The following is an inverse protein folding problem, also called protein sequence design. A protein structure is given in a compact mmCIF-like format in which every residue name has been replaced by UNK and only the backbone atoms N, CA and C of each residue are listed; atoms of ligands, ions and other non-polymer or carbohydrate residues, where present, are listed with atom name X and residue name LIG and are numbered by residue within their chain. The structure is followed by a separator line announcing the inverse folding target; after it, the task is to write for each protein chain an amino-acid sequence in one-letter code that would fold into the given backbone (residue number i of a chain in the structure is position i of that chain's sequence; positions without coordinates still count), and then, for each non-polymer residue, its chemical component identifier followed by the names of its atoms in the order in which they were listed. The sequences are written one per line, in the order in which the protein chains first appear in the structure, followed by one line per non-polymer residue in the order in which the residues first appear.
data_IF_941546472631
#
_entry.id   IF_941546472631
#
_cell.length_a   1.000
_cell.length_b   1.000
_cell.length_c   1.000
_cell.angle_alpha   90.00
_cell.angle_beta   90.00
_cell.angle_gamma   90.00
#
_symmetry.space_group_name_H-M   'P 1'
#
loop_
_entity.id
_entity.type
_entity.pdbx_description
1 polymer ?
#
# COMPACT_ATOMS: atom_id res chain seq x y z
N UNK A 1 17.99 -19.91 11.55
CA UNK A 1 19.12 -20.74 11.34
C UNK A 1 18.53 -21.82 12.85
N UNK A 2 18.41 -22.99 12.46
CA UNK A 2 18.57 -24.23 13.70
C UNK A 2 20.11 -24.85 13.46
N UNK A 3 20.28 -25.72 14.22
CA UNK A 3 21.45 -26.50 14.07
C UNK A 3 21.24 -27.93 13.49
N UNK A 4 19.54 -28.31 13.99
CA UNK A 4 19.11 -29.39 13.52
C UNK A 4 17.83 -28.75 12.21
N UNK A 5 17.39 -29.36 11.10
CA UNK A 5 15.84 -29.25 10.71
C UNK A 5 14.99 -29.50 11.90
N UNK A 6 14.23 -28.55 11.66
CA UNK A 6 13.11 -28.08 12.56
C UNK A 6 11.71 -27.29 12.01
N UNK A 7 10.59 -27.60 11.97
CA UNK A 7 9.46 -27.45 11.59
C UNK A 7 8.56 -26.90 12.70
N UNK A 8 8.33 -25.61 12.72
CA UNK A 8 7.41 -24.77 14.25
C UNK A 8 6.54 -24.88 13.60
N UNK A 9 5.23 -25.47 13.48
CA UNK A 9 4.14 -24.55 13.32
C UNK A 9 3.20 -23.61 14.30
N UNK A 10 3.26 -22.37 13.21
CA UNK A 10 2.63 -21.24 14.63
C UNK A 10 1.68 -21.41 14.25
N UNK A 11 0.62 -21.29 12.70
CA UNK A 11 -0.64 -20.89 13.07
C UNK A 11 -1.08 -22.10 11.50
N UNK A 12 -2.33 -22.19 11.24
CA UNK A 12 -2.90 -23.42 9.99
C UNK A 12 -2.20 -22.80 8.73
N UNK A 13 -1.78 -21.39 8.32
CA UNK A 13 -1.25 -21.04 7.57
C UNK A 13 0.16 -20.36 7.78
N UNK A 14 0.79 -20.49 9.11
CA UNK A 14 2.07 -19.73 8.88
C UNK A 14 3.22 -21.10 9.83
N UNK A 15 4.13 -21.40 8.56
CA UNK A 15 5.43 -22.29 9.42
C UNK A 15 6.69 -22.01 9.42
N UNK A 16 7.32 -21.93 10.58
CA UNK A 16 8.68 -21.91 10.74
C UNK A 16 9.69 -22.41 10.07
N UNK A 17 10.30 -22.63 9.65
CA UNK A 17 11.45 -23.46 9.19
C UNK A 17 12.81 -23.21 9.29
N UNK A 18 13.29 -24.23 10.03
CA UNK A 18 14.70 -23.79 10.62
C UNK A 18 15.57 -25.12 9.72
N UNK A 19 16.42 -24.34 9.48
CA UNK A 19 17.83 -25.12 8.81
C UNK A 19 19.28 -24.82 9.15
N UNK A 20 20.35 -26.13 8.79
CA UNK A 20 21.64 -26.69 9.36
C UNK A 20 22.12 -25.62 8.30
N UNK A 21 21.63 -24.69 7.62
CA UNK A 21 22.52 -23.74 6.40
C UNK A 21 23.10 -22.30 7.19
N UNK A 22 24.27 -22.10 6.62
CA UNK A 22 24.81 -21.08 7.42
C UNK A 22 24.39 -19.56 7.01
N UNK A 23 23.79 -19.02 5.62
CA UNK A 23 23.56 -18.08 5.16
C UNK A 23 22.51 -17.58 6.52
N UNK A 24 21.37 -18.37 6.79
CA UNK A 24 20.11 -18.38 7.63
C UNK A 24 20.36 -18.11 8.73
N UNK A 25 21.42 -17.59 9.40
CA UNK A 25 22.31 -17.32 10.61
C UNK A 25 22.00 -15.41 10.35
N UNK A 26 22.42 -15.28 9.14
CA UNK A 26 21.71 -13.76 8.97
C UNK A 26 20.99 -13.15 8.16
N UNK A 27 20.47 -14.08 7.36
CA UNK A 27 18.97 -13.74 6.83
C UNK A 27 17.46 -14.83 6.99
N UNK A 28 16.62 -14.25 6.57
CA UNK A 28 15.43 -15.00 6.90
C UNK A 28 14.68 -14.83 5.74
N UNK A 29 14.21 -16.00 5.27
CA UNK A 29 13.50 -15.99 4.27
C UNK A 29 12.24 -16.42 4.10
N UNK A 30 11.25 -15.63 3.56
CA UNK A 30 9.34 -15.33 3.63
C UNK A 30 8.85 -16.17 2.35
N UNK A 31 8.94 -17.62 2.24
CA UNK A 31 8.19 -18.03 1.12
C UNK A 31 6.65 -17.36 1.08
N UNK A 32 5.96 -16.77 0.43
CA UNK A 32 4.43 -16.47 0.02
C UNK A 32 3.80 -17.06 -0.99
N UNK A 33 2.63 -17.38 -0.36
CA UNK A 33 1.76 -18.08 -1.63
C UNK A 33 1.85 -17.52 -2.74
N UNK A 34 1.41 -17.65 -3.77
CA UNK A 34 1.22 -17.63 -5.25
C UNK A 34 0.91 -16.82 -5.58
N UNK A 35 0.76 -15.84 -6.81
CA UNK A 35 -0.33 -14.71 -6.89
C UNK A 35 -1.03 -14.24 -7.61
N UNK A 36 -2.35 -15.82 -7.65
CA UNK A 36 -3.17 -16.23 -8.17
C UNK A 36 -4.39 -15.85 -6.98
N UNK A 37 -4.12 -15.63 -6.24
CA UNK A 37 -4.64 -15.75 -4.87
C UNK A 37 -5.08 -14.11 -4.33
N UNK A 38 -4.29 -13.57 -4.76
CA UNK A 38 -3.91 -11.89 -4.35
C UNK A 38 -5.07 -10.89 -3.16
N UNK A 39 -6.88 -11.02 -3.42
CA UNK A 39 -7.54 -9.92 -3.31
C UNK A 39 -8.21 -10.32 -2.14
N UNK A 40 -8.32 -11.75 -1.40
CA UNK A 40 -9.22 -12.02 0.00
C UNK A 40 -8.38 -12.58 0.84
N UNK A 41 -7.09 -13.36 0.67
CA UNK A 41 -6.34 -13.95 2.13
C UNK A 41 -5.13 -14.35 2.16
N UNK A 42 -4.31 -13.30 1.69
CA UNK A 42 -3.25 -13.09 1.77
C UNK A 42 -2.79 -11.57 2.42
N UNK A 43 -3.71 -10.36 2.49
CA UNK A 43 -3.43 -9.24 3.44
C UNK A 43 -1.93 -9.43 4.90
N UNK A 44 -2.49 -10.54 5.57
CA UNK A 44 -1.56 -10.38 6.92
C UNK A 44 -0.35 -10.95 6.52
N UNK A 45 -0.14 -11.36 4.99
CA UNK A 45 1.55 -11.86 4.40
C UNK A 45 2.13 -10.62 4.29
N UNK A 46 1.03 -9.74 3.77
CA UNK A 46 1.58 -8.64 2.79
C UNK A 46 1.75 -7.42 4.10
N UNK A 47 1.00 -7.48 4.28
CA UNK A 47 1.26 -5.92 5.52
C UNK A 47 1.92 -6.31 6.45
N UNK A 48 2.59 -7.83 6.93
CA UNK A 48 3.42 -8.12 8.47
C UNK A 48 4.86 -8.23 7.60
N UNK A 49 5.02 -8.77 6.62
CA UNK A 49 6.29 -9.14 6.37
C UNK A 49 7.28 -8.63 5.22
N UNK A 50 6.08 -7.38 4.32
CA UNK A 50 6.65 -6.82 3.57
C UNK A 50 7.63 -5.24 3.94
N UNK A 51 6.37 -4.77 4.98
CA UNK A 51 7.30 -3.65 6.07
C UNK A 51 8.43 -3.85 6.43
N UNK A 52 8.84 -5.22 7.00
CA UNK A 52 9.94 -5.75 7.60
C UNK A 52 11.19 -5.70 7.05
N UNK A 53 10.65 -6.60 5.06
CA UNK A 53 11.49 -6.95 4.27
C UNK A 53 12.59 -5.95 4.16
N UNK A 54 14.40 -6.39 3.87
CA UNK A 54 14.96 -5.95 3.17
C UNK A 54 14.94 -5.95 1.95
N UNK A 55 14.56 -6.66 1.45
CA UNK A 55 15.05 -7.22 -0.18
C UNK A 55 13.54 -8.02 -0.55
N UNK A 56 13.14 -7.62 -1.64
CA UNK A 56 12.10 -7.93 -2.36
C UNK A 56 12.24 -9.04 -3.51
N UNK A 57 12.03 -10.08 -3.22
CA UNK A 57 12.09 -10.97 -4.87
C UNK A 57 10.93 -11.37 -5.74
N UNK A 58 11.47 -10.41 -6.65
CA UNK A 58 10.16 -11.24 -7.59
C UNK A 58 10.57 -12.20 -8.58
N UNK A 59 10.09 -13.63 -8.56
CA UNK A 59 10.46 -14.36 -9.46
C UNK A 59 9.32 -14.64 -10.52
N UNK A 60 9.61 -14.63 -11.81
CA UNK A 60 8.99 -14.86 -12.66
C UNK A 60 9.76 -16.16 -13.58
N UNK A 61 8.25 -16.79 -14.50
CA UNK A 61 8.93 -17.50 -15.42
C UNK A 61 9.50 -16.98 -16.54
N UNK A 62 10.76 -16.97 -17.15
CA UNK A 62 11.68 -16.58 -18.15
C UNK A 62 10.88 -16.19 -19.24
N UNK A 63 10.00 -17.22 -19.59
CA UNK A 63 9.08 -17.29 -21.02
C UNK A 63 7.88 -16.66 -20.81
N UNK A 64 7.90 -16.02 -20.12
CA UNK A 64 6.37 -15.03 -19.53
C UNK A 64 6.55 -14.59 -18.32
N UNK A 65 7.13 -13.37 -18.32
CA UNK A 65 7.50 -12.51 -17.18
C UNK A 65 6.26 -11.41 -16.85
N UNK A 66 5.35 -11.15 -17.51
CA UNK A 66 4.40 -10.13 -17.86
C UNK A 66 2.75 -10.55 -17.59
N UNK A 67 3.03 -11.73 -16.35
CA UNK A 67 2.11 -12.09 -15.79
C UNK A 67 0.61 -11.00 -14.76
N UNK A 68 -0.02 -10.78 -15.08
CA UNK A 68 -0.54 -9.43 -14.67
C UNK A 68 -0.68 -9.29 -13.08
N UNK A 69 -1.08 -10.47 -12.46
CA UNK A 69 -1.21 -10.38 -11.14
C UNK A 69 0.14 -10.61 -10.30
N UNK A 70 1.39 -10.45 -11.06
CA UNK A 70 2.57 -10.40 -10.44
C UNK A 70 2.77 -9.04 -10.65
N UNK A 71 2.63 -8.32 -11.89
CA UNK A 71 2.51 -7.18 -12.02
C UNK A 71 2.25 -6.01 -10.89
N UNK A 72 0.50 -6.83 -10.81
CA UNK A 72 -0.38 -6.28 -9.95
C UNK A 72 -0.02 -5.95 -8.64
N UNK A 73 0.26 -7.30 -7.77
CA UNK A 73 1.28 -6.99 -6.68
C UNK A 73 2.28 -6.51 -6.46
N UNK A 74 3.28 -6.24 -7.76
CA UNK A 74 4.18 -5.18 -7.66
C UNK A 74 3.88 -4.05 -7.49
N UNK A 75 2.59 -3.28 -7.77
CA UNK A 75 2.49 -1.83 -8.17
C UNK A 75 1.80 -1.80 -6.41
N UNK A 76 1.13 -2.62 -5.89
CA UNK A 76 0.52 -2.41 -4.41
C UNK A 76 1.94 -2.09 -3.63
N UNK A 77 2.91 -3.18 -3.67
CA UNK A 77 3.70 -2.92 -2.71
C UNK A 77 4.57 -2.00 -3.20
N UNK A 78 5.15 -1.70 -4.01
CA UNK A 78 5.90 -0.36 -4.82
C UNK A 78 5.39 0.95 -4.26
N UNK A 79 4.15 1.08 -3.99
CA UNK A 79 3.08 2.53 -4.09
C UNK A 79 3.59 2.61 -2.43
N UNK A 80 3.30 1.31 -1.67
CA UNK A 80 3.23 1.45 -0.24
C UNK A 80 4.73 1.53 0.36
N UNK A 81 5.63 0.96 -0.09
CA UNK A 81 6.70 0.60 1.57
C UNK A 81 8.42 1.11 0.38
N UNK A 82 8.60 1.07 -0.66
CA UNK A 82 9.49 1.93 -1.11
C UNK A 82 10.81 0.95 -0.75
N UNK A 83 10.55 -0.23 -1.25
CA UNK A 83 11.72 -1.11 -0.71
C UNK A 83 12.29 -1.19 -1.86
N UNK A 84 13.65 -1.98 -1.88
CA UNK A 84 14.80 -2.85 -2.50
C UNK A 84 13.77 -4.17 -3.41
N UNK A 85 13.89 -3.87 -4.51
CA UNK A 85 13.34 -4.92 -5.50
C UNK A 85 14.19 -5.19 -6.30
N UNK A 86 14.62 -6.80 -6.44
CA UNK A 86 15.42 -7.21 -7.71
C UNK A 86 13.88 -8.36 -8.16
N UNK A 87 13.99 -8.36 -9.51
CA UNK A 87 13.58 -9.62 -10.22
C UNK A 87 14.35 -10.51 -10.95
N UNK A 88 13.55 -11.92 -11.00
CA UNK A 88 14.44 -13.32 -11.12
C UNK A 88 13.86 -14.02 -12.09
N UNK A 89 14.18 -13.70 -13.57
CA UNK A 89 13.42 -14.99 -14.26
C UNK A 89 13.98 -16.45 -14.12
N UNK A 90 13.10 -17.09 -13.83
CA UNK A 90 13.65 -18.29 -13.45
C UNK A 90 13.57 -19.53 -14.77
N UNK A 91 13.74 -20.66 -15.32
CA UNK A 91 13.54 -21.53 -15.98
C UNK A 91 14.48 -20.83 -17.27
N UNK A 92 15.05 -19.88 -17.39
CA UNK A 92 16.31 -19.25 -18.33
C UNK A 92 16.84 -20.53 -19.63
N UNK A 93 16.66 -21.96 -18.76
CA UNK A 93 17.52 -22.72 -20.05
C UNK A 93 16.22 -23.53 -20.73
N UNK A 94 15.06 -22.82 -20.56
CA UNK A 94 13.88 -23.09 -21.85
C UNK A 94 13.90 -21.95 -22.69
N UNK A 95 14.53 -20.73 -22.54
CA UNK A 95 14.69 -20.13 -23.51
C UNK A 95 16.66 -20.40 -24.51
N UNK A 96 16.50 -19.44 -25.42
CA UNK A 96 17.37 -19.71 -26.05
C UNK A 96 18.25 -17.79 -25.48
N UNK A 97 19.47 -17.89 -25.88
CA UNK A 97 20.06 -16.66 -25.39
C UNK A 97 19.40 -14.99 -26.11
N UNK A 98 18.90 -15.37 -27.69
CA UNK A 98 18.24 -13.99 -27.83
C UNK A 98 16.52 -13.72 -27.17
N UNK A 99 15.91 -14.71 -27.09
CA UNK A 99 14.71 -14.22 -26.80
C UNK A 99 14.96 -14.24 -25.10
N UNK A 100 15.83 -14.72 -24.12
CA UNK A 100 16.26 -14.43 -22.68
C UNK A 100 16.78 -13.21 -22.69
N UNK A 101 17.65 -12.83 -23.34
CA UNK A 101 17.98 -11.16 -23.63
C UNK A 101 16.73 -10.19 -23.84
N UNK A 102 15.98 -10.58 -24.77
CA UNK A 102 14.94 -9.18 -24.80
C UNK A 102 13.95 -9.21 -23.75
N UNK A 103 13.89 -10.91 -23.41
CA UNK A 103 12.58 -10.61 -22.13
C UNK A 103 13.01 -9.83 -20.77
N UNK A 104 15.09 -10.34 -20.39
CA UNK A 104 15.48 -9.36 -19.67
C UNK A 104 15.46 -7.44 -19.61
N UNK A 105 15.69 -7.33 -21.12
CA UNK A 105 15.19 -6.11 -21.23
C UNK A 105 13.60 -5.50 -21.00
N UNK A 106 12.81 -6.63 -21.39
CA UNK A 106 11.45 -6.22 -21.74
C UNK A 106 11.04 -5.71 -20.28
N UNK A 107 11.57 -6.73 -19.31
CA UNK A 107 11.33 -6.75 -17.39
C UNK A 107 12.00 -5.36 -17.32
N UNK A 108 12.81 -5.13 -17.47
CA UNK A 108 13.53 -3.92 -17.52
C UNK A 108 13.25 -2.60 -17.54
N UNK A 109 12.96 -2.54 -19.17
CA UNK A 109 11.96 -1.22 -18.80
C UNK A 109 10.24 -1.19 -18.77
N UNK A 110 9.78 -2.49 -18.39
CA UNK A 110 8.71 -2.34 -17.87
C UNK A 110 8.43 -1.65 -16.04
N UNK A 111 9.70 -2.37 -15.65
CA UNK A 111 10.12 -2.30 -14.01
C UNK A 111 10.23 -0.48 -14.21
N UNK A 112 11.20 0.10 -15.05
CA UNK A 112 11.48 0.71 -15.24
C UNK A 112 9.93 2.80 -15.41
N UNK A 113 8.98 1.88 -16.43
CA UNK A 113 7.94 2.66 -16.44
C UNK A 113 6.76 2.52 -15.28
N UNK A 114 7.07 1.28 -14.72
CA UNK A 114 6.62 0.99 -13.60
C UNK A 114 7.11 2.11 -11.79
N UNK A 115 7.84 2.81 -12.44
CA UNK A 115 8.69 4.12 -11.45
C UNK A 115 9.63 2.84 -10.65
N UNK A 116 10.78 1.85 -10.51
CA UNK A 116 11.87 1.53 -10.49
C UNK A 116 12.86 2.24 -11.44
N UNK A 117 14.27 3.15 -10.64
CA UNK A 117 14.93 4.26 -11.39
C UNK A 117 15.98 3.24 -12.48
N UNK A 118 16.54 1.92 -11.46
CA UNK A 118 17.44 1.21 -11.87
C UNK A 118 17.11 -0.32 -11.59
N UNK A 119 16.16 -0.85 -12.14
CA UNK A 119 15.77 -2.17 -12.49
C UNK A 119 17.05 -3.29 -11.90
N UNK A 120 17.16 -3.90 -11.16
CA UNK A 120 17.95 -5.25 -11.56
C UNK A 120 17.27 -6.23 -11.57
N UNK A 121 17.55 -7.03 -12.81
CA UNK A 121 16.69 -8.56 -13.39
C UNK A 121 17.56 -9.63 -13.54
N UNK A 122 17.71 -10.80 -12.86
CA UNK A 122 18.90 -11.87 -13.20
C UNK A 122 17.55 -12.84 -13.77
N UNK A 123 18.89 -13.75 -14.81
CA UNK A 123 17.81 -15.18 -15.38
C UNK A 123 18.88 -15.98 -14.28
N UNK A 124 18.18 -16.62 -14.29
CA UNK A 124 18.30 -18.00 -13.56
C UNK A 124 17.67 -19.57 -13.94
N UNK A 125 18.39 -20.60 -13.22
CA UNK A 125 18.24 -22.00 -13.76
C UNK A 125 18.23 -22.78 -12.47
N UNK A 126 17.39 -22.82 -11.86
CA UNK A 126 17.14 -24.11 -10.71
C UNK A 126 17.73 -25.32 -10.80
N UNK A 127 17.21 -25.47 -11.85
CA UNK A 127 17.80 -26.85 -13.12
C UNK A 127 19.21 -27.46 -13.16
N UNK A 128 19.69 -26.52 -14.10
CA UNK A 128 21.65 -26.13 -13.76
C UNK A 128 22.10 -26.04 -12.74
N UNK A 129 21.80 -25.15 -11.75
CA UNK A 129 21.97 -25.06 -10.24
C UNK A 129 22.19 -26.31 -9.72
N UNK A 130 21.25 -26.98 -9.37
CA UNK A 130 21.02 -28.20 -8.75
C UNK A 130 21.99 -29.72 -9.56
N UNK A 131 21.93 -29.72 -11.04
CA UNK A 131 22.81 -30.44 -11.11
C UNK A 131 24.19 -29.94 -11.46
N UNK A 132 24.30 -28.71 -10.94
CA UNK A 132 26.18 -28.36 -10.82
C UNK A 132 26.49 -27.84 -11.71
N UNK A 133 25.82 -27.10 -12.93
CA UNK A 133 26.37 -27.10 -13.92
C UNK A 133 26.78 -25.31 -14.13
N UNK A 134 27.67 -25.12 -14.42
CA UNK A 134 28.15 -23.57 -14.50
C UNK A 134 26.73 -22.70 -15.40
N UNK A 135 27.44 -21.41 -15.26
CA UNK A 135 25.81 -20.93 -15.98
C UNK A 135 24.81 -21.03 -15.10
N UNK A 136 24.35 -20.85 -14.10
CA UNK A 136 23.18 -21.55 -13.43
C UNK A 136 22.55 -20.05 -13.21
N UNK A 137 23.18 -18.88 -13.37
CA UNK A 137 22.97 -17.55 -13.08
C UNK A 137 22.56 -17.13 -11.57
N UNK A 138 23.03 -18.26 -10.68
CA UNK A 138 22.26 -18.41 -9.53
C UNK A 138 23.84 -17.19 -8.33
N UNK A 139 24.93 -17.57 -9.22
CA UNK A 139 26.03 -16.63 -8.06
C UNK A 139 26.20 -15.29 -8.31
N UNK A 140 25.58 -14.57 -9.92
CA UNK A 140 25.33 -13.08 -9.60
C UNK A 140 24.44 -12.73 -8.43
N UNK A 141 23.33 -13.20 -8.42
CA UNK A 141 22.00 -13.76 -7.44
C UNK A 141 22.46 -13.63 -5.78
N UNK A 142 23.84 -14.39 -5.73
CA UNK A 142 24.32 -15.01 -4.39
C UNK A 142 25.15 -13.72 -4.46
N UNK A 143 25.84 -13.21 -5.19
CA UNK A 143 26.82 -11.57 -5.37
C UNK A 143 26.14 -10.59 -4.87
N UNK A 144 24.97 -10.26 -5.40
CA UNK A 144 23.80 -9.44 -5.31
C UNK A 144 23.45 -9.37 -3.56
N UNK A 145 22.98 -10.68 -3.35
CA UNK A 145 22.43 -10.46 -1.49
C UNK A 145 23.80 -10.46 -0.93
N UNK A 146 25.06 -11.00 -0.79
CA UNK A 146 26.11 -10.42 -0.23
C UNK A 146 26.80 -9.54 0.17
N UNK A 147 26.83 -8.55 -1.41
CA UNK A 147 26.99 -7.40 -1.74
C UNK A 147 26.41 -6.33 -0.89
N UNK A 148 24.99 -6.63 -1.08
CA UNK A 148 23.64 -5.47 -1.08
C UNK A 148 23.11 -5.98 0.91
N UNK A 149 23.48 -6.82 1.17
CA UNK A 149 22.67 -7.16 2.39
C UNK A 149 23.54 -7.75 3.92
N UNK A 150 24.17 -9.02 3.23
CA UNK A 150 25.10 -10.12 4.47
C UNK A 150 26.51 -9.47 4.38
N UNK A 151 27.17 -8.95 3.78
CA UNK A 151 28.39 -8.27 3.82
C UNK A 151 29.08 -6.97 4.33
N UNK A 152 28.21 -7.35 5.67
CA UNK A 152 28.57 -6.01 7.00
C UNK A 152 27.63 -5.12 6.95
N UNK A 153 26.95 -5.14 6.43
CA UNK A 153 26.07 -3.68 6.13
C UNK A 153 24.93 -4.18 6.55
N UNK A 154 24.41 -5.16 6.96
CA UNK A 154 23.15 -5.53 7.54
C UNK A 154 22.80 -4.75 8.40
N UNK A 155 23.18 -4.23 9.52
CA UNK A 155 23.07 -3.28 10.92
C UNK A 155 22.57 -2.38 10.19
N UNK A 156 23.37 -1.22 9.48
CA UNK A 156 23.05 -0.51 9.17
C UNK A 156 22.15 -0.32 8.14
N UNK A 157 21.96 -1.30 7.08
CA UNK A 157 20.90 -1.26 6.11
C UNK A 157 19.48 -1.32 6.97
N UNK A 158 19.38 -2.47 8.33
CA UNK A 158 18.24 -2.18 8.81
C UNK A 158 17.81 -1.09 9.48
N UNK A 159 18.99 -0.45 10.22
CA UNK A 159 18.60 1.48 11.02
C UNK A 159 18.11 1.88 9.65
N UNK A 160 18.88 2.02 8.52
CA UNK A 160 18.44 2.67 7.25
C UNK A 160 17.02 2.35 6.86
N UNK A 161 16.55 1.27 6.60
CA UNK A 161 15.11 0.66 6.09
C UNK A 161 14.22 0.93 7.60
N UNK A 162 14.24 1.29 9.00
CA UNK A 162 13.85 1.61 10.15
C UNK A 162 13.14 2.89 9.59
N UNK A 163 14.56 4.18 9.96
CA UNK A 163 14.53 4.82 9.26
C UNK A 163 13.43 5.37 8.39
N UNK A 164 13.59 4.72 7.02
CA UNK A 164 12.47 5.32 5.60
C UNK A 164 11.50 4.69 6.15
N UNK A 165 11.24 4.00 6.65
CA UNK A 165 9.65 3.23 6.73
C UNK A 165 9.33 4.51 8.47
N UNK A 166 9.93 4.89 9.34
CA UNK A 166 9.04 5.68 9.92
C UNK A 166 8.43 7.03 9.19
N UNK A 167 9.48 7.39 8.41
CA UNK A 167 9.59 8.69 7.79
C UNK A 167 8.01 8.61 6.57
N UNK A 168 8.18 7.16 6.14
CA UNK A 168 7.18 6.94 5.48
C UNK A 168 5.51 7.18 6.15
N UNK A 169 5.72 6.58 7.58
CA UNK A 169 4.47 6.34 8.33
C UNK A 169 4.36 8.00 8.88
N UNK A 170 5.42 8.65 9.06
CA UNK A 170 4.97 10.19 9.76
C UNK A 170 4.79 11.12 8.85
N UNK A 171 5.07 10.71 7.58
CA UNK A 171 4.61 11.41 6.46
C UNK A 171 3.16 10.90 5.69
N UNK A 172 2.46 9.79 6.55
CA UNK A 172 1.13 9.52 5.82
C UNK A 172 0.48 10.02 6.95
N UNK A 173 1.22 9.82 8.73
CA UNK A 173 -0.20 10.68 9.83
C UNK A 173 -0.04 12.35 9.45
N UNK A 174 0.95 12.84 9.20
CA UNK A 174 1.41 13.89 8.88
C UNK A 174 -0.36 14.38 7.39
N UNK A 175 0.07 14.01 6.53
CA UNK A 175 -0.92 14.05 5.09
C UNK A 175 -2.97 14.09 5.52
N UNK A 176 -2.78 12.73 6.90
CA UNK A 176 -4.04 12.80 7.18
C UNK A 176 -4.59 13.41 8.28
N UNK A 177 -3.55 13.71 9.35
CA UNK A 177 -3.55 15.14 10.33
C UNK A 177 -3.73 16.47 9.50
N UNK A 178 -3.24 16.94 8.07
CA UNK A 178 -3.51 17.91 7.46
C UNK A 178 -5.18 18.11 6.64
N UNK A 179 -5.19 16.66 6.26
CA UNK A 179 -6.65 16.22 5.80
C UNK A 179 -7.65 17.02 7.05
N UNK A 180 -7.86 16.21 8.30
CA UNK A 180 -8.38 16.34 9.16
C UNK A 180 -8.85 17.92 9.22
N UNK A 181 -7.82 18.49 9.37
CA UNK A 181 -7.57 19.98 10.19
C UNK A 181 -8.21 20.80 8.96
N UNK A 182 -8.48 20.51 7.63
CA UNK A 182 -9.35 21.43 6.41
C UNK A 182 -10.46 20.78 6.49
N UNK A 183 -11.12 19.43 7.27
CA UNK A 183 -12.36 19.20 7.27
C UNK A 183 -12.94 19.98 8.21
N UNK A 184 -12.10 19.64 9.80
CA UNK A 184 -12.55 20.46 10.38
C UNK A 184 -12.81 21.94 10.72
N UNK A 185 -11.74 22.72 10.08
CA UNK A 185 -12.35 24.46 9.39
C UNK A 185 -13.60 24.42 9.03
N UNK A 186 -13.65 23.29 7.40
CA UNK A 186 -14.75 23.55 6.78
C UNK A 186 -16.43 23.26 7.85
N UNK A 187 -16.22 22.08 8.78
CA UNK A 187 -17.53 22.46 8.83
C UNK A 187 -17.44 23.28 10.51
N UNK A 188 -16.31 24.07 10.99
CA UNK A 188 -16.66 25.44 11.58
C UNK A 188 -17.42 25.90 10.79
N UNK A 189 -16.90 26.47 9.75
CA UNK A 189 -17.38 27.24 8.71
C UNK A 189 -19.09 27.07 8.52
N UNK A 190 -19.17 25.78 8.06
CA UNK A 190 -20.74 25.55 7.99
C UNK A 190 -21.01 25.74 9.14
N UNK A 191 -21.00 25.05 10.32
CA UNK A 191 -21.84 25.25 12.03
C UNK A 191 -22.54 27.30 12.07
N UNK A 192 -21.16 27.75 11.51
CA UNK A 192 -21.18 29.56 11.46
C UNK A 192 -22.06 29.68 10.61
N UNK A 193 -22.24 29.43 9.45
CA UNK A 193 -23.32 29.61 8.36
C UNK A 193 -24.70 29.24 8.82
N UNK A 194 -25.11 27.71 9.21
CA UNK A 194 -26.17 27.34 9.74
C UNK A 194 -26.71 28.12 10.78
N UNK A 195 -25.34 28.58 12.12
CA UNK A 195 -26.13 29.41 13.03
C UNK A 195 -26.73 31.14 12.52
N UNK A 196 -25.97 31.74 11.30
CA UNK A 196 -26.50 32.48 11.15
C UNK A 196 -27.51 32.63 10.50
N UNK A 197 -27.75 31.85 9.27
CA UNK A 197 -29.05 31.20 8.61
C UNK A 197 -30.47 31.34 9.53
N UNK A 198 -30.08 30.41 10.88
CA UNK A 198 -31.45 29.76 11.66
C UNK A 198 -31.62 31.23 12.23
N UNK A 199 -30.46 32.14 13.03
CA UNK A 199 -30.68 32.95 13.58
C UNK A 199 -31.91 34.31 12.69
N UNK A 200 -31.29 34.45 11.07
CA UNK A 200 -31.90 35.09 10.23
C UNK A 200 -33.35 34.89 10.14
N UNK A 201 -33.75 33.39 10.24
CA UNK A 201 -35.19 33.04 9.83
C UNK A 201 -35.81 33.14 10.98
N UNK A 202 -35.48 32.63 12.01
CA UNK A 202 -36.21 33.36 13.37
C UNK A 202 -36.44 34.56 13.54
N UNK A 203 -35.79 35.43 13.62
CA UNK A 203 -35.81 36.36 13.20
C UNK A 203 -36.83 37.21 12.39
N UNK A 204 -36.88 36.40 11.22
CA UNK A 204 -37.80 36.82 10.18
C UNK A 204 -39.60 36.33 10.69
N UNK A 205 -39.44 34.64 10.60
CA UNK A 205 -40.64 34.34 11.39
C UNK A 205 -41.23 34.58 12.48
N UNK A 206 -40.62 35.63 13.04
CA UNK A 206 -41.02 36.67 14.32
C UNK A 206 -41.64 37.53 14.12
N UNK A 207 -41.01 38.45 12.96
CA UNK A 207 -41.68 39.76 12.26
C UNK A 207 -42.79 39.27 11.34
N UNK A 208 -43.08 38.19 10.81
CA UNK A 208 -44.08 37.33 10.09
C UNK A 208 -45.08 37.22 11.01
N UNK A 209 -44.88 36.57 12.57
CA UNK A 209 -45.97 36.09 13.71
C UNK A 209 -46.32 37.87 13.85
N UNK A 210 -45.79 38.31 14.58
CA UNK A 210 -46.17 39.77 15.03
C UNK A 210 -47.06 40.60 13.53
N UNK A 211 -47.10 40.59 11.92
CA UNK A 211 -47.87 40.94 11.17
C UNK A 211 -48.88 40.09 10.98
N UNK A 212 -48.68 39.24 10.99
CA UNK A 212 -50.04 38.54 11.16
C UNK A 212 -50.90 38.72 12.80
N UNK A 213 -50.23 39.00 13.34
CA UNK A 213 -51.21 39.43 14.87
C UNK A 213 -52.09 40.61 14.56
N UNK A 214 -51.03 41.83 13.74
CA UNK A 214 -51.46 43.54 13.10
C UNK A 214 -52.88 43.02 12.64
N UNK A 215 -52.70 42.10 11.39
CA UNK A 215 -53.64 42.03 10.41
C UNK A 215 -54.98 41.75 10.94
N UNK A 216 -54.96 40.50 11.90
CA UNK A 216 -55.67 39.94 12.64
C UNK A 216 -56.40 41.10 13.70
N UNK A 217 -55.98 41.63 14.24
CA UNK A 217 -56.39 42.53 15.33
C UNK A 217 -56.90 43.51 13.96
N UNK A 218 -56.21 44.42 13.05
CA UNK A 218 -57.77 45.52 12.05
C UNK A 218 -58.15 44.80 11.19
N UNK A 219 -58.37 43.58 11.09
CA UNK A 219 -59.54 42.95 10.56
C UNK A 219 -60.93 42.81 11.77
N UNK A 220 -60.67 42.10 12.86
CA UNK A 220 -61.24 42.30 13.81
C UNK A 220 -61.94 43.94 14.43
N UNK A 221 -60.96 44.92 14.41
CA UNK A 221 -61.79 45.85 14.58
C UNK A 221 -62.40 46.37 13.20
N UNK A 222 -62.15 46.01 12.18
CA UNK A 222 -63.26 46.55 11.10
C UNK A 222 -64.47 46.13 11.12
N UNK A 223 -64.18 44.61 11.50
CA UNK A 223 -65.56 43.97 11.18
C UNK A 223 -66.55 44.12 12.64
N UNK A 224 -65.51 44.86 13.95
CA UNK A 224 -66.70 45.25 15.01
C UNK A 224 -67.53 46.39 15.15
N UNK A 225 -66.57 47.51 14.01
CA UNK A 225 -67.11 48.32 13.59
C UNK A 225 -68.23 48.39 12.52
N UNK A 226 -68.28 47.65 12.09
CA UNK A 226 -69.46 47.18 10.80
C UNK A 226 -70.53 46.94 11.68
N UNK A 227 -70.51 46.00 12.68
CA UNK A 227 -71.52 45.73 13.51
C UNK A 227 -71.69 46.50 14.51
N UNK A 228 -71.48 47.19 14.74
CA UNK A 228 -71.55 48.57 15.03
C UNK A 228 -72.64 49.39 14.78
N UNK A 229 -72.31 49.70 13.30
CA UNK A 229 -72.65 50.71 12.37
C UNK A 229 -74.34 50.21 11.64
N UNK A 230 -73.80 48.77 11.88
CA UNK A 230 -75.83 48.22 11.67
C UNK A 230 -76.53 48.00 13.23
N UNK A 231 -76.03 48.29 13.88
CA UNK A 231 -77.57 48.14 15.19
C UNK A 231 -77.94 49.65 15.63
#
# INVERSE_FOLDING_TARGET
YGEEEEVISINPYLKKILLPVDILREIAIVDTPGTNTIIEQHQEITERFVPASDLIVFVFEAKNPYRQSAWDFFRFIHADWRKKIIFVLQQKDLLDAADLEVNEKGVYDHAQKQGIADPVVFSVSARRELAGEADSGFDRVRDFIRQNITGGKAPVLKLRNNLDLSQNIHDRIREGLKTRRQQWEADLDFRRDIRETLAQHSQQSHRQADVMVENLLAGYDRIAREKEDEL
#
